data_IF_540289460461
#
_entry.id   IF_540289460461
#
_cell.length_a   1.000
_cell.length_b   1.000
_cell.length_c   1.000
_cell.angle_alpha   90.00
_cell.angle_beta   90.00
_cell.angle_gamma   90.00
#
_symmetry.space_group_name_H-M   'P 1'
#
loop_
_entity.id
_entity.type
_entity.pdbx_description
1 polymer ?
#
# COMPACT_ATOMS: atom_id res chain seq x y z
N UNK A 1 8.41 -7.99 -16.57
CA UNK A 1 9.22 -7.91 -17.71
C UNK A 1 10.34 -7.39 -17.08
N UNK A 2 11.20 -7.60 -16.04
CA UNK A 2 12.06 -6.79 -15.47
C UNK A 2 13.29 -7.35 -14.50
N UNK A 3 13.34 -8.52 -15.15
CA UNK A 3 14.72 -9.06 -14.74
C UNK A 3 15.80 -9.03 -15.63
N UNK A 4 16.22 -7.61 -15.94
CA UNK A 4 17.33 -7.70 -16.84
C UNK A 4 18.25 -6.02 -16.57
N UNK A 5 19.36 -6.21 -17.50
CA UNK A 5 20.38 -5.05 -16.85
C UNK A 5 20.09 -3.82 -17.67
N UNK A 6 19.07 -3.91 -18.82
CA UNK A 6 18.50 -2.50 -19.36
C UNK A 6 16.91 -2.81 -20.05
N UNK A 7 16.28 -1.99 -19.98
CA UNK A 7 14.93 -2.16 -20.23
C UNK A 7 14.09 -0.72 -21.17
N UNK A 8 13.95 -0.92 -22.11
CA UNK A 8 12.87 -0.06 -22.93
C UNK A 8 11.98 0.39 -22.28
N UNK A 9 11.59 1.69 -22.34
CA UNK A 9 10.35 2.28 -21.33
C UNK A 9 9.96 3.72 -22.14
N UNK A 10 8.83 3.72 -22.06
CA UNK A 10 7.83 5.54 -22.50
C UNK A 10 9.06 6.23 -21.36
N UNK A 11 9.29 7.49 -22.19
CA UNK A 11 9.88 8.62 -21.21
C UNK A 11 8.56 9.07 -20.46
N UNK A 12 7.34 8.83 -20.78
CA UNK A 12 6.51 9.64 -19.87
C UNK A 12 6.47 8.82 -18.44
N UNK A 13 6.57 7.69 -18.14
CA UNK A 13 6.55 6.49 -17.65
C UNK A 13 7.95 6.41 -16.47
N UNK A 14 8.53 7.39 -16.40
CA UNK A 14 10.33 6.96 -16.07
C UNK A 14 10.21 8.82 -15.09
N UNK A 15 10.67 8.46 -14.19
CA UNK A 15 11.31 9.41 -13.38
C UNK A 15 13.09 9.20 -12.76
N UNK A 16 13.60 10.70 -12.64
CA UNK A 16 14.98 10.58 -12.16
C UNK A 16 15.01 9.85 -11.06
N UNK A 17 15.99 8.78 -10.42
CA UNK A 17 16.06 8.08 -9.17
C UNK A 17 16.80 9.50 -8.20
N UNK A 18 16.29 9.92 -6.93
CA UNK A 18 17.03 10.76 -6.17
C UNK A 18 18.68 10.27 -6.01
N UNK A 19 19.37 11.33 -6.00
CA UNK A 19 21.18 10.99 -5.71
C UNK A 19 21.20 10.18 -4.44
N UNK A 20 20.60 11.04 -2.99
CA UNK A 20 20.66 10.36 -2.10
C UNK A 20 19.99 8.91 -1.37
N UNK A 21 19.42 8.07 -2.05
CA UNK A 21 18.57 7.11 -2.15
C UNK A 21 19.71 5.72 -3.16
N UNK A 22 19.38 4.57 -2.49
CA UNK A 22 20.03 3.42 -2.72
C UNK A 22 19.27 2.69 -4.02
N UNK A 23 19.51 2.20 -5.00
CA UNK A 23 19.26 1.14 -6.27
C UNK A 23 18.02 0.78 -5.49
N UNK A 24 18.76 0.00 -4.54
CA UNK A 24 17.65 -1.52 -3.90
C UNK A 24 16.10 -0.27 -3.47
N UNK A 25 16.25 0.78 -2.53
CA UNK A 25 15.45 1.95 -2.25
C UNK A 25 14.29 1.96 -3.09
N UNK A 26 15.10 2.91 -4.28
CA UNK A 26 14.33 3.18 -5.61
C UNK A 26 13.43 2.44 -6.07
N UNK A 27 14.38 0.83 -6.19
CA UNK A 27 13.26 -0.04 -6.71
C UNK A 27 12.16 -0.97 -5.84
N UNK A 28 12.35 -0.95 -5.05
CA UNK A 28 11.38 -0.97 -3.88
C UNK A 28 10.48 0.00 -4.22
N UNK A 29 10.36 0.94 -4.23
CA UNK A 29 9.17 2.47 -4.54
C UNK A 29 8.20 2.02 -6.09
N UNK A 30 9.33 1.84 -6.85
CA UNK A 30 8.58 2.03 -8.27
C UNK A 30 7.23 1.50 -8.24
N UNK A 31 6.52 -0.03 -7.99
CA UNK A 31 5.80 -0.32 -8.01
C UNK A 31 4.50 0.18 -7.02
N UNK A 32 5.33 0.06 -5.74
CA UNK A 32 4.26 -0.32 -4.79
C UNK A 32 4.00 1.03 -4.16
N UNK A 33 5.57 2.71 -3.83
CA UNK A 33 4.81 3.26 -3.89
C UNK A 33 3.89 4.34 -4.85
N UNK A 34 3.66 3.86 -5.76
CA UNK A 34 3.22 4.56 -7.26
C UNK A 34 1.62 3.68 -6.75
N UNK A 35 1.64 2.15 -6.69
CA UNK A 35 0.33 2.15 -6.01
C UNK A 35 -0.58 2.91 -4.96
N UNK A 36 0.19 2.96 -4.27
CA UNK A 36 -0.17 3.44 -2.43
C UNK A 36 -0.70 5.05 -2.92
N UNK A 37 0.47 5.87 -3.82
CA UNK A 37 -0.12 7.31 -4.02
C UNK A 37 -1.27 7.41 -5.03
N UNK A 38 -1.42 6.63 -6.14
CA UNK A 38 -2.36 6.33 -6.50
C UNK A 38 -3.55 6.41 -6.03
N UNK A 39 -3.73 5.33 -5.00
CA UNK A 39 -5.04 5.22 -4.28
C UNK A 39 -5.28 6.11 -3.40
N UNK A 40 -4.26 6.87 -2.29
CA UNK A 40 -4.89 7.69 -1.94
C UNK A 40 -4.71 9.14 -2.26
N UNK A 41 -4.08 9.55 -3.01
CA UNK A 41 -4.03 11.16 -3.54
C UNK A 41 -4.51 11.08 -4.56
N UNK A 42 -4.72 10.23 -5.73
CA UNK A 42 -5.00 10.58 -7.33
C UNK A 42 -6.80 10.60 -7.48
N UNK A 43 -6.91 8.54 -6.17
CA UNK A 43 -8.49 8.47 -6.24
C UNK A 43 -9.18 8.96 -5.20
N UNK A 44 -8.43 8.26 -3.83
CA UNK A 44 -9.65 8.53 -2.77
C UNK A 44 -9.26 10.23 -2.53
N UNK A 45 -8.26 10.77 -2.95
CA UNK A 45 -8.28 12.32 -2.58
C UNK A 45 -8.07 12.40 -1.38
N UNK A 46 -7.09 11.98 -0.52
CA UNK A 46 -7.47 11.86 1.05
C UNK A 46 -7.08 13.06 1.70
N UNK A 47 -7.81 13.69 2.81
CA UNK A 47 -7.48 14.86 3.21
C UNK A 47 -6.75 15.12 5.06
N UNK A 48 -6.55 15.58 5.33
CA UNK A 48 -5.84 15.91 6.74
C UNK A 48 -7.11 15.87 7.74
N UNK A 49 -7.23 14.74 8.84
CA UNK A 49 -8.03 14.52 9.93
C UNK A 49 -9.15 13.14 9.50
N UNK A 50 -8.86 12.78 7.90
CA UNK A 50 -9.65 11.79 8.04
C UNK A 50 -9.37 10.20 8.33
N UNK A 51 -9.93 9.63 8.92
CA UNK A 51 -9.74 8.29 9.90
C UNK A 51 -9.47 7.15 8.68
N UNK A 52 -8.60 6.14 8.19
CA UNK A 52 -7.89 5.99 7.29
C UNK A 52 -7.92 4.26 7.95
N UNK A 53 -8.17 3.00 7.54
CA UNK A 53 -7.78 1.89 7.60
C UNK A 53 -6.88 1.58 6.68
N UNK A 54 -6.15 0.92 6.99
CA UNK A 54 -4.78 0.65 5.84
C UNK A 54 -4.77 -0.89 5.75
N UNK A 55 -5.17 -2.36 5.45
CA UNK A 55 -5.00 -2.96 5.55
C UNK A 55 -3.63 -4.14 5.16
N UNK A 56 -3.06 -4.93 5.42
CA UNK A 56 -1.40 -5.21 5.61
C UNK A 56 -0.21 -4.53 5.58
N UNK A 57 -0.74 -3.08 6.83
CA UNK A 57 -0.04 -2.20 6.68
C UNK A 57 1.54 -2.45 7.09
N UNK A 58 1.98 -3.67 7.02
CA UNK A 58 3.66 -3.92 7.26
C UNK A 58 4.44 -4.72 6.20
N UNK A 59 2.75 -4.52 4.75
CA UNK A 59 3.28 -5.37 3.35
C UNK A 59 3.72 -4.40 2.48
N UNK A 60 3.93 -4.68 1.33
CA UNK A 60 4.49 -4.06 -0.01
C UNK A 60 4.46 -2.74 -0.17
N UNK A 61 2.61 -2.75 -0.70
CA UNK A 61 2.28 -1.46 -0.13
C UNK A 61 1.81 -1.11 0.62
N UNK A 62 1.29 -1.68 1.73
CA UNK A 62 0.51 -1.08 3.16
C UNK A 62 1.65 -0.49 3.46
N UNK A 63 3.27 -0.43 3.65
CA UNK A 63 4.16 0.47 4.51
C UNK A 63 4.73 1.92 3.69
N UNK A 64 3.98 1.85 2.65
CA UNK A 64 4.25 3.22 1.55
C UNK A 64 2.99 4.25 2.23
N UNK A 65 1.60 2.93 2.18
CA UNK A 65 0.18 3.82 2.26
C UNK A 65 0.47 4.71 3.69
N UNK A 66 0.76 3.60 4.59
CA UNK A 66 0.89 4.32 6.22
C UNK A 66 1.28 5.46 5.80
N UNK A 67 2.42 5.81 5.32
CA UNK A 67 3.72 6.85 5.83
C UNK A 67 3.05 8.17 4.57
N UNK A 68 2.62 7.94 3.53
CA UNK A 68 2.40 8.82 2.50
C UNK A 68 0.22 9.33 3.15
N UNK A 69 -0.38 8.28 4.01
CA UNK A 69 -1.40 8.69 4.50
C UNK A 69 -1.41 10.08 5.94
N UNK A 70 -0.01 9.89 6.42
CA UNK A 70 0.42 10.64 7.90
C UNK A 70 1.03 11.99 7.03
N UNK A 71 2.06 11.67 5.92
CA UNK A 71 2.39 13.06 5.28
C UNK A 71 1.43 13.93 5.01
N UNK A 72 0.28 13.60 4.52
CA UNK A 72 -0.59 14.23 4.46
C UNK A 72 -1.73 14.23 5.59
N UNK A 73 -1.65 14.06 6.48
CA UNK A 73 -2.07 14.46 8.11
C UNK A 73 -3.19 13.07 8.49
N UNK A 74 -3.41 12.46 7.54
CA UNK A 74 -4.86 11.43 8.21
C UNK A 74 -4.37 10.58 9.80
N UNK A 75 -5.78 9.98 9.98
CA UNK A 75 -5.41 9.70 11.59
C UNK A 75 -5.54 7.84 10.80
N UNK A 76 -4.49 7.36 10.72
CA UNK A 76 -4.34 6.08 10.55
C UNK A 76 -4.19 4.45 10.96
N UNK A 77 -5.00 4.15 10.49
CA UNK A 77 -5.46 2.38 11.68
C UNK A 77 -4.60 1.45 10.85
N UNK A 78 -3.74 0.86 10.98
CA UNK A 78 -3.01 -0.12 10.06
C UNK A 78 -3.41 -1.58 10.93
N UNK A 79 -4.09 -2.43 9.64
CA UNK A 79 -3.66 -3.76 10.26
C UNK A 79 -2.57 -4.26 9.73
N UNK A 80 -2.31 -5.44 10.79
CA UNK A 80 -0.85 -6.34 10.45
C UNK A 80 -1.18 -7.69 11.55
N UNK A 81 0.08 -8.48 11.89
CA UNK A 81 -0.05 -9.54 12.78
C UNK A 81 1.02 -8.74 13.76
N UNK A 82 0.82 -9.46 15.07
CA UNK A 82 1.06 -8.10 16.31
C UNK A 82 2.63 -8.76 16.45
N UNK A 83 3.16 -9.02 15.51
CA UNK A 83 4.74 -9.35 15.51
C UNK A 83 5.16 -7.87 14.69
N UNK A 84 4.58 -7.25 13.94
CA UNK A 84 4.79 -6.27 12.76
C UNK A 84 4.00 -4.91 14.02
N UNK A 85 3.57 -4.71 15.06
CA UNK A 85 2.94 -3.69 15.49
C UNK A 85 3.74 -2.94 15.48
N UNK A 86 5.15 -2.89 15.69
CA UNK A 86 6.25 -1.72 16.17
C UNK A 86 6.70 -0.98 15.15
N UNK A 87 6.86 -2.07 14.30
CA UNK A 87 7.11 -1.75 12.78
C UNK A 87 6.38 -0.44 12.14
N UNK A 88 4.58 -0.85 12.27
CA UNK A 88 3.26 -0.22 11.67
C UNK A 88 3.14 0.82 12.61
N UNK A 89 3.82 1.10 13.69
CA UNK A 89 3.55 2.21 14.39
C UNK A 89 4.73 3.15 14.22
N UNK A 90 6.00 2.32 13.73
CA UNK A 90 6.85 3.16 13.43
C UNK A 90 7.09 4.07 12.09
N UNK A 91 6.34 3.46 11.49
CA UNK A 91 6.14 3.71 9.95
C UNK A 91 4.57 5.31 10.36
N UNK A 92 4.60 5.62 11.51
CA UNK A 92 3.68 6.68 11.76
C UNK A 92 1.94 6.19 12.00
N UNK A 93 1.98 5.12 11.54
CA UNK A 93 0.33 4.55 11.86
C UNK A 93 0.08 5.02 13.53
N UNK A 94 -1.17 5.66 13.47
CA UNK A 94 -2.12 6.20 14.74
C UNK A 94 -2.26 5.15 16.01
N UNK A 95 -2.73 3.72 14.78
CA UNK A 95 -3.13 2.51 15.53
C UNK A 95 -2.88 1.64 14.77
N UNK A 96 -2.22 0.06 15.32
CA UNK A 96 -2.39 -1.12 15.30
C UNK A 96 -3.03 -1.95 15.74
N UNK A 97 -3.38 -2.85 14.47
CA UNK A 97 -4.92 -3.61 14.64
C UNK A 97 -4.21 -4.94 14.53
N UNK A 98 -4.30 -5.85 15.35
CA UNK A 98 -3.80 -7.77 15.22
C UNK A 98 -4.98 -8.48 14.72
N UNK A 99 -5.14 -8.51 13.23
CA UNK A 99 -5.90 -9.30 12.58
C UNK A 99 -6.18 -10.74 12.73
N UNK A 100 -5.14 -11.35 13.52
CA UNK A 100 -5.25 -12.52 14.14
C UNK A 100 -6.19 -12.69 15.62
N UNK A 101 -6.29 -11.30 16.31
CA UNK A 101 -6.60 -11.68 17.39
C UNK A 101 -7.85 -10.72 17.78
N UNK A 102 -8.33 -9.63 17.11
CA UNK A 102 -9.07 -8.66 16.96
C UNK A 102 -9.60 -8.27 15.26
N UNK A 103 -10.89 -8.41 15.73
CA UNK A 103 -12.15 -8.45 14.57
C UNK A 103 -12.53 -6.51 14.10
N UNK A 104 -11.40 -6.35 12.85
CA UNK A 104 -11.78 -5.00 12.56
C UNK A 104 -12.96 -4.70 12.42
N UNK A 105 -13.86 -5.20 12.37
CA UNK A 105 -15.45 -4.76 12.29
C UNK A 105 -15.86 -4.30 13.64
N UNK A 106 -15.31 -4.09 14.40
CA UNK A 106 -15.54 -4.06 16.12
C UNK A 106 -14.93 -2.63 15.92
N UNK A 107 -14.45 -1.94 15.31
CA UNK A 107 -13.68 -0.77 14.74
C UNK A 107 -15.10 0.44 14.74
N UNK A 108 -14.66 1.49 15.30
CA UNK A 108 -16.23 2.30 15.18
C UNK A 108 -16.55 2.51 13.37
N UNK A 109 -17.99 2.48 13.31
CA UNK A 109 -18.16 2.62 11.61
C UNK A 109 -17.92 4.06 10.96
N UNK A 110 -17.00 4.84 11.29
CA UNK A 110 -16.55 6.27 10.89
C UNK A 110 -15.27 6.62 10.14
N UNK A 111 -14.79 5.45 9.32
CA UNK A 111 -13.78 5.02 8.75
C UNK A 111 -13.94 5.63 7.16
N UNK A 112 -13.11 7.23 6.97
CA UNK A 112 -13.47 7.77 5.78
C UNK A 112 -12.84 6.97 4.33
N UNK A 113 -12.17 5.92 4.94
CA UNK A 113 -11.02 5.57 3.83
C UNK A 113 -10.73 4.07 4.42
N UNK A 114 -10.87 3.13 3.32
CA UNK A 114 -10.07 2.13 3.38
C UNK A 114 -9.53 1.23 1.78
N UNK A 115 -8.30 1.19 2.51
CA UNK A 115 -6.66 0.76 1.61
C UNK A 115 -7.10 -0.82 1.87
N UNK A 116 -7.87 -1.48 0.89
CA UNK A 116 -7.52 -3.05 0.96
C UNK A 116 -6.56 -3.51 -0.35
N UNK A 117 -5.66 -4.18 0.47
CA UNK A 117 -4.43 -5.30 -0.22
C UNK A 117 -4.24 -6.37 0.20
N UNK A 118 -5.59 -7.11 0.95
CA UNK A 118 -5.69 -8.60 0.83
C UNK A 118 -6.55 -8.89 0.21
N UNK A 119 -7.47 -8.39 -0.37
CA UNK A 119 -8.51 -8.77 -1.20
C UNK A 119 -9.68 -10.01 -0.78
N UNK A 120 -10.18 -10.85 -1.58
CA UNK A 120 -11.38 -11.66 -0.97
C UNK A 120 -12.47 -11.45 0.02
N UNK A 121 -12.71 -11.82 1.03
CA UNK A 121 -13.88 -11.47 2.00
C UNK A 121 -13.32 -10.17 2.51
N UNK A 122 -12.21 -9.78 3.02
CA UNK A 122 -11.54 -8.55 3.62
C UNK A 122 -12.46 -7.59 3.04
N UNK A 123 -12.47 -7.18 1.79
CA UNK A 123 -13.43 -6.47 1.09
C UNK A 123 -14.68 -6.35 1.71
N UNK A 124 -15.56 -7.15 1.24
CA UNK A 124 -16.92 -7.06 1.49
C UNK A 124 -16.92 -6.78 3.41
N UNK A 125 -16.22 -7.10 4.32
CA UNK A 125 -16.33 -6.72 5.69
C UNK A 125 -15.53 -4.99 5.91
N UNK A 126 -14.97 -4.99 4.80
CA UNK A 126 -14.16 -3.48 4.82
C UNK A 126 -15.41 -2.83 4.41
N UNK A 127 -16.19 -3.00 3.72
CA UNK A 127 -17.60 -2.09 3.57
C UNK A 127 -18.77 -1.66 4.68
N UNK A 128 -18.30 -3.10 5.60
CA UNK A 128 -19.49 -2.45 6.92
C UNK A 128 -18.62 -1.26 7.47
N UNK A 129 -17.62 -1.38 7.64
CA UNK A 129 -17.14 -0.57 8.54
C UNK A 129 -17.14 0.82 7.87
N UNK A 130 -17.12 0.71 6.50
CA UNK A 130 -16.81 2.69 5.90
C UNK A 130 -18.08 2.98 6.49
N UNK A 131 -17.83 4.50 6.74
CA UNK A 131 -18.77 5.84 6.65
C UNK A 131 -19.78 5.45 5.53
N UNK A 132 -21.18 6.05 5.19
CA UNK A 132 -21.74 6.62 4.35
C UNK A 132 -20.69 7.91 3.94
N UNK A 133 -20.88 7.35 2.40
CA UNK A 133 -20.00 8.45 1.15
C UNK A 133 -18.27 8.34 1.85
N UNK A 134 -17.88 7.46 2.39
CA UNK A 134 -16.85 6.84 2.59
C UNK A 134 -16.56 5.77 1.23
N UNK A 135 -14.86 5.64 1.15
CA UNK A 135 -14.70 4.68 -0.25
C UNK A 135 -13.37 3.50 0.39
N UNK A 136 -13.70 2.82 -0.32
CA UNK A 136 -12.86 1.36 0.07
C UNK A 136 -12.38 1.09 -1.23
N UNK A 137 -11.28 1.19 -2.03
CA UNK A 137 -10.12 0.57 -2.62
C UNK A 137 -9.41 -0.57 -2.54
N UNK A 138 -10.22 -1.70 -3.17
CA UNK A 138 -9.20 -2.88 -3.74
C UNK A 138 -8.18 -2.73 -4.33
N UNK A 139 -6.91 -3.78 -4.24
CA UNK A 139 -5.81 -3.53 -5.22
C UNK A 139 -5.50 -5.15 -5.68
N UNK A 140 -5.76 -5.86 -4.81
CA UNK A 140 -5.32 -7.75 -5.64
C UNK A 140 -6.41 -8.45 -6.57
N UNK A 141 -7.56 -7.38 -5.87
CA UNK A 141 -8.60 -8.27 -7.04
C UNK A 141 -9.84 -7.38 -7.09
N UNK A 142 -10.61 -7.57 -8.39
CA UNK A 142 -12.30 -7.20 -8.85
C UNK A 142 -13.07 -7.20 -7.28
N UNK A 143 -14.02 -6.53 -6.96
CA UNK A 143 -15.23 -6.73 -6.36
C UNK A 143 -16.07 -7.56 -6.40
N UNK A 144 -17.15 -8.93 -6.42
CA UNK A 144 -17.86 -9.44 -6.87
C UNK A 144 -19.34 -8.64 -6.55
N UNK A 145 -20.08 -8.88 -7.83
CA UNK A 145 -21.40 -8.25 -7.48
C UNK A 145 -21.93 -8.16 -6.48
N UNK A 146 -21.72 -8.94 -5.42
CA UNK A 146 -22.89 -8.99 -3.92
C UNK A 146 -22.45 -7.65 -3.22
N UNK A 147 -21.01 -7.90 -3.50
CA UNK A 147 -19.81 -6.61 -2.81
C UNK A 147 -20.18 -5.02 -3.28
N UNK A 148 -20.05 -5.21 -4.45
CA UNK A 148 -20.78 -4.01 -5.27
C UNK A 148 -21.75 -3.65 -4.82
N UNK A 149 -22.99 -4.50 -5.16
CA UNK A 149 -24.44 -3.88 -4.87
C UNK A 149 -24.52 -3.63 -2.70
N UNK A 150 -23.76 -4.13 -2.23
CA UNK A 150 -23.50 -4.02 -0.91
C UNK A 150 -22.81 -2.84 -0.70
N UNK A 151 -22.19 -1.93 -1.19
CA UNK A 151 -21.28 -0.82 -1.46
C UNK A 151 -21.93 0.36 -1.51
N UNK A 152 -23.11 -0.20 -2.47
CA UNK A 152 -24.23 0.98 -3.16
C UNK A 152 -25.24 0.92 -2.25
N UNK A 153 -25.59 0.32 -1.66
CA UNK A 153 -26.89 0.55 -0.53
C UNK A 153 -26.22 0.69 0.95
N UNK A 154 -25.18 0.94 1.17
CA UNK A 154 -24.88 1.50 2.23
C UNK A 154 -24.12 3.07 1.94
N UNK A 155 -24.23 3.47 0.50
CA UNK A 155 -23.77 4.64 0.30
C UNK A 155 -22.32 4.98 -0.05
N UNK A 156 -21.56 3.88 -0.09
CA UNK A 156 -20.14 3.82 0.09
C UNK A 156 -19.63 2.96 -1.00
N UNK A 157 -18.34 4.41 -1.85
CA UNK A 157 -17.86 4.05 -2.98
C UNK A 157 -16.34 2.99 -3.19
N UNK A 158 -16.93 1.93 -3.22
CA UNK A 158 -16.47 0.38 -3.50
C UNK A 158 -15.97 0.13 -4.77
N UNK A 159 -14.45 -0.15 -5.05
CA UNK A 159 -13.97 -0.35 -6.31
C UNK A 159 -12.66 -0.99 -6.43
N UNK A 160 -12.57 -1.91 -7.80
CA UNK A 160 -10.84 -1.60 -7.71
C UNK A 160 -9.99 -0.97 -8.95
N UNK A 161 -8.97 -0.78 -7.21
CA UNK A 161 -7.83 -0.17 -8.58
C UNK A 161 -6.66 -0.69 -9.12
N UNK A 162 -6.54 -0.56 -10.65
CA UNK A 162 -4.94 -1.27 -10.69
C UNK A 162 -3.89 -0.06 -11.53
N UNK A 163 -2.51 -0.26 -10.78
CA UNK A 163 -2.13 1.15 -10.93
C UNK A 163 -1.60 1.29 -12.26
N UNK A 164 -1.43 2.25 -12.40
CA UNK A 164 -0.96 2.92 -13.99
C UNK A 164 0.59 3.35 -13.84
N UNK A 165 1.15 3.24 -14.95
CA UNK A 165 2.79 4.17 -15.13
C UNK A 165 2.80 5.22 -15.23
N UNK A 166 3.00 6.00 -14.25
CA UNK A 166 3.11 7.27 -14.03
C UNK A 166 4.48 8.21 -13.87
N UNK A 167 5.17 8.87 -14.84
CA UNK A 167 6.33 9.71 -14.74
C UNK A 167 5.97 10.80 -13.66
N UNK A 168 4.96 11.42 -13.93
CA UNK A 168 5.06 12.87 -12.42
C UNK A 168 4.66 12.52 -11.08
N UNK A 169 3.92 11.31 -11.60
CA UNK A 169 3.40 10.85 -9.72
C UNK A 169 4.55 10.11 -9.33
N UNK A 170 5.85 9.24 -10.28
CA UNK A 170 7.25 9.01 -9.63
C UNK A 170 8.01 9.85 -9.52
N UNK A 171 8.06 11.01 -10.01
CA UNK A 171 8.71 12.13 -9.89
C UNK A 171 8.33 12.81 -8.09
N UNK A 172 6.88 12.46 -7.92
CA UNK A 172 6.83 13.23 -6.89
C UNK A 172 6.86 12.27 -5.57
N UNK A 173 6.98 11.20 -5.88
CA UNK A 173 7.29 10.04 -4.99
C UNK A 173 8.89 10.07 -4.55
N UNK A 174 9.95 10.24 -5.69
CA UNK A 174 11.18 10.55 -5.59
C UNK A 174 11.27 12.10 -4.62
N UNK A 175 10.82 12.53 -4.48
CA UNK A 175 10.73 14.27 -3.92
C UNK A 175 10.80 13.84 -2.66
N UNK A 176 9.76 13.11 -2.37
CA UNK A 176 9.12 12.22 -0.89
C UNK A 176 10.37 11.06 -0.47
N UNK A 177 10.68 10.67 -1.38
CA UNK A 177 12.08 9.74 -0.77
C UNK A 177 13.39 10.63 -0.59
N UNK A 178 13.69 11.72 -1.19
CA UNK A 178 14.92 12.16 -1.38
C UNK A 178 14.95 13.32 -0.03
N UNK A 179 13.30 13.63 0.69
CA UNK A 179 13.37 14.27 1.73
C UNK A 179 13.48 13.12 3.21
N UNK A 180 13.26 11.89 2.57
CA UNK A 180 13.57 10.87 3.70
C UNK A 180 11.56 10.87 4.56
N UNK A 181 10.84 11.74 4.06
CA UNK A 181 9.25 11.75 3.85
C UNK A 181 9.04 10.67 4.06
N UNK A 182 8.87 9.89 2.92
CA UNK A 182 8.76 8.59 2.45
C UNK A 182 10.02 7.55 2.27
N UNK A 183 9.93 6.59 3.43
CA UNK A 183 11.33 5.48 3.56
C UNK A 183 10.64 4.02 2.56
N UNK A 184 11.81 3.83 1.63
CA UNK A 184 11.83 2.26 1.52
C UNK A 184 12.40 0.81 2.67
N UNK A 185 11.28 0.48 2.99
CA UNK A 185 11.61 -1.00 3.73
C UNK A 185 12.24 -2.03 2.54
N UNK A 186 13.58 -2.39 2.73
CA UNK A 186 13.53 -3.71 2.18
C UNK A 186 14.25 -4.59 3.18
N UNK A 187 13.23 -6.02 3.44
CA UNK A 187 13.41 -7.17 4.12
C UNK A 187 14.87 -7.70 3.94
N UNK A 188 15.09 -7.99 2.77
CA UNK A 188 15.90 -8.57 2.62
C UNK A 188 16.24 -8.10 0.90
N UNK A 189 18.01 -8.54 0.07
CA UNK A 189 17.98 -8.72 -1.37
C UNK A 189 18.62 -10.01 -1.49
N UNK A 190 18.15 -10.57 -2.93
CA UNK A 190 18.84 -11.84 -3.07
C UNK A 190 19.45 -11.61 -4.76
N UNK A 191 21.09 -12.39 -4.56
CA UNK A 191 21.28 -12.07 -5.63
C UNK A 191 20.58 -12.83 -7.02
N UNK A 192 20.87 -12.63 -8.44
CA UNK A 192 20.17 -13.27 -9.19
C UNK A 192 19.99 -14.58 -9.67
N UNK A 193 20.89 -15.26 -9.41
CA UNK A 193 20.85 -16.67 -8.65
C UNK A 193 20.00 -17.20 -8.10
N UNK A 194 19.57 -16.48 -7.17
CA UNK A 194 18.65 -16.97 -6.26
C UNK A 194 17.33 -16.78 -5.95
N UNK A 195 16.51 -16.59 -7.32
CA UNK A 195 15.35 -15.60 -7.26
C UNK A 195 14.39 -16.89 -7.23
N UNK A 196 15.04 -17.98 -6.75
CA UNK A 196 14.20 -19.00 -6.44
C UNK A 196 13.38 -18.89 -5.41
N UNK A 197 14.38 -18.62 -4.01
CA UNK A 197 14.92 -17.86 -2.94
C UNK A 197 13.92 -16.92 -2.42
N UNK A 198 14.15 -15.99 -3.30
CA UNK A 198 13.08 -14.81 -3.06
C UNK A 198 11.41 -15.30 -3.38
N UNK A 199 11.57 -16.16 -4.60
CA UNK A 199 9.93 -16.71 -4.65
C UNK A 199 9.64 -17.06 -3.52
N UNK A 200 10.33 -18.24 -3.22
CA UNK A 200 9.67 -18.96 -2.02
C UNK A 200 9.74 -18.13 -0.67
N UNK A 201 10.88 -17.17 -0.50
CA UNK A 201 10.38 -15.86 0.85
C UNK A 201 9.10 -15.33 0.66
N UNK A 202 8.66 -14.92 -0.62
CA UNK A 202 7.47 -13.97 -0.96
C UNK A 202 6.08 -14.87 -0.65
N UNK A 203 6.24 -15.99 -1.10
CA UNK A 203 4.95 -17.03 -1.03
C UNK A 203 4.65 -17.50 0.53
N UNK A 204 5.83 -17.31 1.61
CA UNK A 204 5.26 -17.39 2.96
C UNK A 204 4.35 -16.38 2.82
N UNK A 205 3.96 -15.78 2.24
CA UNK A 205 3.15 -14.01 3.18
C UNK A 205 3.59 -13.56 4.20
N UNK A 206 4.97 -13.61 4.51
CA UNK A 206 5.35 -13.20 6.09
C UNK A 206 6.54 -12.19 5.12
N UNK A 207 6.10 -11.50 4.63
CA UNK A 207 7.40 -10.59 4.09
C UNK A 207 6.97 -9.36 4.67
N UNK A 208 7.78 -8.42 5.37
CA UNK A 208 7.86 -7.18 5.82
C UNK A 208 8.42 -6.31 4.60
N UNK A 209 7.64 -5.13 4.32
CA UNK A 209 8.18 -4.33 3.14
C UNK A 209 8.45 -4.87 1.93
N UNK A 210 9.75 -5.18 0.88
CA UNK A 210 9.79 -5.58 -0.14
C UNK A 210 10.76 -6.74 0.11
N UNK A 211 10.86 -7.21 -1.24
CA UNK A 211 12.36 -7.91 -1.39
C UNK A 211 12.61 -7.76 -2.42
N UNK A 212 13.72 -7.61 -2.57
CA UNK A 212 14.60 -6.87 -3.86
C UNK A 212 15.96 -8.27 -4.45
N UNK A 213 15.71 -8.08 -5.81
CA UNK A 213 17.09 -8.76 -7.04
C UNK A 213 17.97 -7.90 -7.20
N UNK A 214 18.74 -8.43 -7.13
CA UNK A 214 20.03 -7.70 -7.54
C UNK A 214 20.93 -8.29 -8.40
N UNK A 215 21.10 -7.38 -9.60
CA UNK A 215 22.31 -8.09 -10.72
C UNK A 215 23.82 -8.23 -9.96
#
# INVERSE_FOLDING_TARGET
KAYAEDVAAPAAHLALKPKNISHQAAAAATLAALTAWQALVTNAKIKAGQKILIHAAAGGVGHYAVQIAKHLGAYVIGTSSAINKDFVLGLGADEHFDYKNQRFEDLPKDIDFVLDTVGGENVDRSIDIARKGGTVISIPSGLSESVTEKAKQKGVNGYFMLVQSNGEDMKLIGGLLEKGILRSYVMRSYPFDKIAEAHLQIETGRTQGKIIITL
#
